data_IF_564129056128
#
_entry.id   IF_564129056128
#
_cell.length_a   1.000
_cell.length_b   1.000
_cell.length_c   1.000
_cell.angle_alpha   90.00
_cell.angle_beta   90.00
_cell.angle_gamma   90.00
#
_symmetry.space_group_name_H-M   'P 1'
#
loop_
_entity.id
_entity.type
_entity.pdbx_description
1 polymer ?
#
# COMPACT_ATOMS: atom_id res chain seq x y z
N UNK A 1 19.40 12.08 14.52
CA UNK A 1 18.82 10.86 13.54
C UNK A 1 18.89 10.16 12.33
N UNK A 2 19.24 9.22 11.76
CA UNK A 2 19.96 9.25 10.03
C UNK A 2 18.30 9.49 9.42
N UNK A 3 18.33 9.74 8.19
CA UNK A 3 16.43 10.09 7.79
C UNK A 3 16.52 8.84 7.25
N UNK A 4 16.55 7.79 7.37
CA UNK A 4 16.17 6.04 6.79
C UNK A 4 15.47 5.76 8.43
N UNK A 5 16.09 6.11 9.34
CA UNK A 5 15.50 6.05 10.92
C UNK A 5 14.39 6.66 10.99
N UNK A 6 14.26 7.91 10.50
CA UNK A 6 13.00 8.40 10.32
C UNK A 6 12.10 8.15 9.78
N UNK A 7 12.13 7.88 8.32
CA UNK A 7 11.19 6.86 7.37
C UNK A 7 11.17 5.48 8.00
N UNK A 8 11.76 5.20 8.71
CA UNK A 8 11.38 3.84 9.49
C UNK A 8 10.33 3.97 10.72
N UNK A 9 10.88 5.13 11.28
CA UNK A 9 9.61 5.62 12.59
C UNK A 9 8.45 6.37 11.82
N UNK A 10 8.00 6.51 11.09
CA UNK A 10 7.06 7.48 10.50
C UNK A 10 6.45 6.18 9.85
N UNK A 11 6.77 4.95 9.33
CA UNK A 11 6.09 4.22 8.89
C UNK A 11 5.78 2.95 9.74
N UNK A 12 6.62 2.96 10.99
CA UNK A 12 5.89 2.17 12.32
C UNK A 12 5.06 2.75 12.96
N UNK A 13 5.05 4.37 13.24
CA UNK A 13 4.15 4.96 13.84
C UNK A 13 2.83 5.13 13.09
N UNK A 14 2.91 5.34 11.88
CA UNK A 14 1.47 4.83 10.68
C UNK A 14 0.89 3.75 11.18
N UNK A 15 1.57 2.63 11.05
CA UNK A 15 0.81 1.20 11.52
C UNK A 15 0.33 1.08 12.99
N UNK A 16 1.14 2.08 13.26
CA UNK A 16 0.47 2.00 15.36
C UNK A 16 -0.83 2.45 15.31
N UNK A 17 -0.93 3.42 14.79
CA UNK A 17 -2.38 4.45 14.79
C UNK A 17 -2.90 3.35 13.91
N UNK A 18 -3.02 3.55 12.67
CA UNK A 18 -4.04 2.25 11.66
C UNK A 18 -3.84 1.11 11.63
N UNK A 19 -3.00 0.31 11.90
CA UNK A 19 -3.03 -1.11 11.39
C UNK A 19 -2.41 -1.45 10.06
N UNK A 20 -2.28 -0.80 9.34
CA UNK A 20 -1.80 -0.30 7.89
C UNK A 20 -0.09 -0.45 8.32
N UNK A 21 0.45 -1.56 7.08
CA UNK A 21 1.79 -1.86 6.48
C UNK A 21 2.00 -0.64 5.41
N UNK A 22 3.45 -0.44 5.68
CA UNK A 22 3.77 0.47 4.50
C UNK A 22 5.34 -0.46 4.53
N UNK A 23 5.90 0.12 3.29
CA UNK A 23 6.88 -0.10 2.07
C UNK A 23 7.56 1.09 1.71
N UNK A 24 8.88 1.31 1.96
CA UNK A 24 9.92 2.34 1.31
C UNK A 24 10.41 1.99 -0.06
N UNK A 25 10.38 2.59 -0.88
CA UNK A 25 10.75 2.61 -2.25
C UNK A 25 11.48 3.22 -2.98
N UNK A 26 13.15 3.23 -2.67
CA UNK A 26 14.04 4.12 -2.84
C UNK A 26 13.86 4.56 -4.74
N UNK A 27 14.46 2.78 -5.41
CA UNK A 27 14.68 3.00 -6.50
C UNK A 27 13.49 1.63 -7.28
N UNK A 28 12.91 2.07 -8.66
CA UNK A 28 11.63 1.42 -9.38
C UNK A 28 12.58 -0.05 -8.83
N UNK A 29 13.73 0.00 -9.15
CA UNK A 29 14.62 -1.79 -9.32
C UNK A 29 13.92 -2.55 -7.93
N UNK A 30 14.05 -1.91 -7.08
CA UNK A 30 13.71 -2.29 -5.54
C UNK A 30 12.10 -2.66 -5.28
N UNK A 31 11.41 -2.46 -6.72
CA UNK A 31 9.80 -2.65 -6.54
C UNK A 31 9.87 -4.75 -7.02
N UNK A 32 9.17 -4.78 -5.51
CA UNK A 32 9.27 -6.47 -5.67
C UNK A 32 7.70 -7.01 -4.87
N UNK A 33 6.71 -6.99 -5.39
CA UNK A 33 5.36 -7.14 -5.00
C UNK A 33 5.83 -8.32 -4.08
N UNK A 34 6.62 -9.20 -4.38
CA UNK A 34 6.71 -10.68 -3.59
C UNK A 34 7.26 -10.58 -2.41
N UNK A 35 7.78 -9.27 -1.83
CA UNK A 35 7.95 -9.07 -0.38
C UNK A 35 7.05 -8.51 0.46
N UNK A 36 5.34 -8.15 -0.46
CA UNK A 36 4.26 -8.04 0.51
C UNK A 36 4.05 -8.52 2.00
N UNK A 37 3.95 -8.21 2.58
CA UNK A 37 3.69 -8.84 3.73
C UNK A 37 1.81 -9.01 3.84
N UNK A 38 0.91 -8.41 3.00
CA UNK A 38 -0.65 -8.58 3.06
C UNK A 38 -0.88 -10.06 2.66
N UNK A 39 -1.55 -10.83 3.46
CA UNK A 39 -1.66 -12.40 3.17
C UNK A 39 -2.87 -12.29 2.26
N UNK A 40 -3.72 -11.77 1.77
CA UNK A 40 -4.59 -11.69 0.63
C UNK A 40 -3.85 -11.33 -0.44
N UNK A 41 -2.70 -10.44 -0.42
CA UNK A 41 -2.04 -9.91 -1.84
C UNK A 41 -1.15 -11.21 -1.54
N UNK A 42 -0.75 -11.78 -0.83
CA UNK A 42 0.24 -13.05 -0.90
C UNK A 42 -0.78 -14.29 -1.80
N UNK A 43 -1.62 -14.65 -1.60
CA UNK A 43 -2.40 -15.59 -1.96
C UNK A 43 -2.81 -15.42 -3.51
N UNK A 44 -2.92 -14.02 -3.67
CA UNK A 44 -3.33 -13.95 -5.55
C UNK A 44 -1.57 -13.83 -5.78
N UNK A 45 -0.80 -13.31 -5.45
CA UNK A 45 0.61 -13.60 -5.77
C UNK A 45 0.90 -14.94 -6.15
N UNK A 46 0.51 -16.15 -5.32
CA UNK A 46 0.77 -17.27 -6.28
C UNK A 46 1.01 -17.58 -7.67
N UNK A 47 -0.45 -17.02 -8.25
CA UNK A 47 -0.70 -16.98 -9.68
C UNK A 47 0.71 -15.90 -10.59
N UNK A 48 1.33 -16.43 -11.63
CA UNK A 48 2.42 -15.59 -11.70
C UNK A 48 1.74 -14.20 -12.69
N UNK A 49 0.55 -14.39 -12.88
CA UNK A 49 -0.27 -13.19 -13.90
C UNK A 49 -0.58 -12.20 -12.72
N UNK A 50 -1.22 -12.39 -11.48
CA UNK A 50 -1.22 -11.36 -10.50
C UNK A 50 -0.32 -10.86 -9.88
N UNK A 51 1.18 -11.42 -9.57
CA UNK A 51 2.08 -11.04 -9.46
C UNK A 51 3.34 -10.15 -10.53
N UNK A 52 2.86 -10.32 -11.92
CA UNK A 52 2.86 -9.30 -12.66
C UNK A 52 2.27 -8.01 -12.81
N UNK A 53 1.00 -8.13 -12.19
CA UNK A 53 0.15 -6.86 -12.40
C UNK A 53 0.02 -6.72 -11.09
N UNK A 54 1.06 -6.66 -9.85
CA UNK A 54 1.07 -6.24 -8.53
C UNK A 54 2.35 -5.71 -9.19
N UNK A 55 3.12 -5.71 -9.66
CA UNK A 55 4.39 -5.32 -9.85
C UNK A 55 3.95 -4.14 -10.63
N UNK A 56 3.22 -4.28 -12.13
CA UNK A 56 2.83 -3.28 -12.99
C UNK A 56 2.22 -2.35 -11.94
N UNK A 57 1.20 -2.69 -11.22
CA UNK A 57 0.56 -1.71 -10.50
C UNK A 57 1.01 -0.56 -9.48
N UNK A 58 2.29 -1.26 -8.88
CA UNK A 58 3.62 -0.32 -7.86
C UNK A 58 4.31 0.17 -8.79
N UNK A 59 4.71 -0.17 -9.41
CA UNK A 59 5.82 0.78 -10.36
C UNK A 59 5.00 1.93 -11.23
N UNK A 60 3.76 1.79 -11.36
CA UNK A 60 2.89 2.82 -11.88
C UNK A 60 3.15 3.79 -11.38
N UNK A 61 2.17 3.53 -10.36
CA UNK A 61 1.93 4.22 -8.60
C UNK A 61 3.52 5.03 -7.82
N UNK A 62 4.03 4.36 -8.11
CA UNK A 62 5.66 4.45 -7.63
C UNK A 62 6.05 5.61 -8.82
N UNK A 63 6.27 5.60 -9.54
CA UNK A 63 6.54 6.39 -10.87
C UNK A 63 5.64 7.89 -10.68
N UNK A 64 4.14 7.44 -10.93
CA UNK A 64 3.19 8.42 -10.80
C UNK A 64 3.51 9.74 -9.44
N UNK A 65 3.80 9.01 -8.37
CA UNK A 65 4.02 9.96 -6.62
C UNK A 65 5.06 10.26 -7.17
N UNK A 66 6.30 9.91 -7.69
CA UNK A 66 7.64 10.69 -7.38
C UNK A 66 7.35 11.51 -8.56
N UNK A 67 7.03 11.64 -9.79
CA UNK A 67 6.87 12.71 -10.50
C UNK A 67 6.45 13.94 -10.51
N UNK A 68 5.04 13.60 -9.74
CA UNK A 68 3.59 14.29 -9.55
C UNK A 68 4.49 15.44 -7.86
N UNK A 69 5.43 14.41 -7.38
CA UNK A 69 6.04 14.83 -6.00
C UNK A 69 4.61 15.21 -4.91
N UNK A 70 3.38 14.67 -5.29
CA UNK A 70 2.37 14.45 -4.63
C UNK A 70 1.50 13.04 -4.41
N UNK A 71 0.86 12.59 -3.35
CA UNK A 71 0.22 11.51 -3.14
C UNK A 71 -0.55 10.79 -4.13
N UNK A 72 -0.70 9.41 -4.31
CA UNK A 72 -1.39 9.21 -5.10
C UNK A 72 -2.05 8.21 -4.65
N UNK A 73 -3.32 7.79 -4.88
CA UNK A 73 -4.22 6.50 -4.53
C UNK A 73 -5.07 6.36 -5.59
N UNK A 74 -4.90 4.70 -5.96
CA UNK A 74 -5.25 3.94 -7.12
C UNK A 74 -6.42 2.99 -6.58
N UNK A 75 -6.83 2.10 -7.10
CA UNK A 75 -7.43 0.98 -6.86
C UNK A 75 -6.27 0.38 -7.63
N UNK A 76 -5.31 -1.04 -6.89
CA UNK A 76 -5.02 -1.98 -7.75
C UNK A 76 -5.37 -2.72 -8.64
N UNK A 77 -5.16 -4.11 -9.30
CA UNK A 77 -5.71 -5.14 -10.41
C UNK A 77 -6.56 -5.63 -9.05
N UNK A 78 -6.47 -5.85 -7.95
CA UNK A 78 -7.49 -6.79 -7.02
C UNK A 78 -8.82 -5.82 -6.17
N UNK A 79 -8.74 -4.51 -7.07
CA UNK A 79 -9.61 -3.91 -6.46
C UNK A 79 -9.21 -3.48 -4.76
N UNK A 80 -7.97 -2.94 -4.28
CA UNK A 80 -7.96 -2.66 -3.05
C UNK A 80 -7.50 -1.37 -3.53
N UNK A 81 -7.70 -0.18 -2.23
CA UNK A 81 -7.62 1.47 -3.03
C UNK A 81 -5.84 1.12 -1.90
N UNK A 82 -4.73 1.81 -2.22
CA UNK A 82 -4.06 1.92 -1.78
C UNK A 82 -3.30 3.50 -2.43
N UNK A 83 -2.34 3.71 -1.07
CA UNK A 83 -2.01 5.14 -1.55
C UNK A 83 -0.57 5.21 -1.65
N UNK A 84 0.46 5.76 -2.04
CA UNK A 84 1.52 6.07 -2.46
C UNK A 84 2.25 7.27 -2.24
N UNK A 85 2.88 7.70 -1.45
CA UNK A 85 3.30 9.10 -0.76
C UNK A 85 4.80 9.66 -1.00
N UNK A 86 5.13 10.57 -1.61
CA UNK A 86 6.80 10.86 -1.94
C UNK A 86 7.21 11.10 -0.50
N UNK A 87 8.48 10.72 -0.29
CA UNK A 87 9.19 10.78 0.84
C UNK A 87 10.82 11.92 0.35
N UNK A 88 10.72 12.84 0.84
CA UNK A 88 12.34 13.91 0.62
C UNK A 88 12.68 14.44 1.68
N UNK A 89 13.47 14.01 2.54
CA UNK A 89 14.35 13.74 3.81
C UNK A 89 15.83 13.72 3.94
N UNK A 90 16.18 15.12 3.80
CA UNK A 90 17.15 15.43 3.43
C UNK A 90 18.32 15.25 1.98
N UNK A 91 19.14 14.27 1.97
CA UNK A 91 19.40 13.15 0.76
C UNK A 91 18.81 12.42 0.43
N UNK A 92 17.49 11.79 1.11
CA UNK A 92 16.76 10.68 0.76
C UNK A 92 15.62 10.97 0.19
N UNK A 93 15.37 10.09 -0.92
CA UNK A 93 14.16 10.63 -1.69
C UNK A 93 14.07 8.75 -2.10
N UNK A 94 12.02 8.83 -2.15
CA UNK A 94 11.57 8.08 -2.47
C UNK A 94 9.92 7.99 -2.33
N UNK A 95 9.33 6.38 -2.07
CA UNK A 95 8.10 6.93 -2.41
C UNK A 95 7.89 5.84 -0.90
N UNK A 96 6.55 6.16 0.01
CA UNK A 96 6.46 4.96 1.26
C UNK A 96 4.82 4.43 0.46
N UNK A 97 4.64 3.34 0.41
CA UNK A 97 3.62 2.73 -0.57
C UNK A 97 2.63 1.71 0.42
N UNK A 98 1.53 2.47 0.62
CA UNK A 98 0.53 1.62 2.24
C UNK A 98 0.05 0.46 1.39
N UNK A 99 -0.12 -0.69 2.36
CA UNK A 99 -0.91 -2.18 2.14
C UNK A 99 -2.35 -0.83 2.10
N UNK A 100 -3.44 -2.24 0.91
CA UNK A 100 -4.22 -1.90 0.50
C UNK A 100 -5.35 -1.76 1.45
N UNK A 101 -6.74 -1.08 0.85
CA UNK A 101 -8.25 -1.22 1.89
C UNK A 101 -8.70 -1.54 1.36
N UNK A 102 -10.35 -2.39 1.49
CA UNK A 102 -11.66 -1.98 0.90
C UNK A 102 -12.64 -1.10 1.77
N UNK A 103 -13.71 -0.96 0.84
CA UNK A 103 -14.55 -0.16 0.58
C UNK A 103 -15.88 -0.97 1.88
N UNK A 104 -16.82 -0.28 2.23
CA UNK A 104 -17.97 -0.83 2.92
C UNK A 104 -18.48 -1.74 2.09
N UNK A 105 -18.73 -1.68 1.09
CA UNK A 105 -19.60 -1.76 -0.09
C UNK A 105 -18.46 -3.20 -0.57
N UNK A 106 -17.81 -3.14 -1.14
CA UNK A 106 -16.64 -4.63 -1.67
C UNK A 106 -16.80 -5.00 -0.17
N UNK A 107 -16.73 -5.06 1.38
CA UNK A 107 -17.29 -6.09 2.43
C UNK A 107 -18.22 -6.58 2.16
N UNK A 108 -19.55 -6.18 1.69
CA UNK A 108 -20.63 -6.91 1.63
C UNK A 108 -20.89 -7.62 0.64
N UNK A 109 -20.10 -7.31 -0.42
CA UNK A 109 -19.55 -8.05 -1.94
C UNK A 109 -18.16 -9.42 -1.72
N UNK A 110 -18.21 -9.66 -0.69
CA UNK A 110 -17.13 -10.05 -0.83
C UNK A 110 -16.85 -11.79 -1.36
N UNK A 111 -17.77 -12.16 -2.01
CA UNK A 111 -18.37 -13.31 -1.86
C UNK A 111 -18.04 -13.35 -3.49
N UNK A 112 -18.83 -12.30 -4.32
CA UNK A 112 -18.71 -11.87 -5.46
C UNK A 112 -17.00 -11.41 -6.10
N UNK A 113 -16.70 -11.08 -5.22
CA UNK A 113 -15.35 -9.94 -5.46
C UNK A 113 -14.55 -11.04 -5.67
N UNK A 114 -14.12 -12.51 -4.66
CA UNK A 114 -13.73 -13.15 -4.23
C UNK A 114 -13.80 -14.44 -5.07
N UNK A 115 -14.87 -14.57 -5.35
CA UNK A 115 -15.14 -15.84 -7.49
C UNK A 115 -14.27 -15.20 -8.19
N UNK A 116 -15.06 -13.48 -8.56
CA UNK A 116 -13.96 -13.36 -9.56
C UNK A 116 -12.29 -13.31 -9.70
N UNK A 117 -11.96 -12.97 -8.48
CA UNK A 117 -10.76 -13.18 -8.57
C UNK A 117 -9.89 -14.68 -8.36
N UNK A 118 -10.74 -15.52 -7.78
CA UNK A 118 -10.26 -16.91 -7.91
C UNK A 118 -10.34 -17.66 -9.35
N UNK A 119 -10.79 -17.24 -9.66
CA UNK A 119 -11.38 -17.57 -11.25
C UNK A 119 -10.02 -17.22 -12.13
N UNK A 120 -10.09 -15.68 -12.57
CA UNK A 120 -9.40 -14.81 -12.64
C UNK A 120 -7.70 -15.09 -13.03
N UNK A 121 -7.67 -15.52 -11.21
CA UNK A 121 -5.98 -15.76 -11.28
C UNK A 121 -5.45 -17.22 -11.07
N UNK A 122 -6.65 -18.01 -10.98
CA UNK A 122 -6.77 -19.40 -10.69
C UNK A 122 -6.20 -19.82 -9.22
N UNK A 123 -6.81 -19.25 -8.32
CA UNK A 123 -6.04 -19.55 -6.87
C UNK A 123 -7.36 -19.79 -5.92
N UNK A 124 -6.92 -20.64 -4.70
CA UNK A 124 -7.86 -21.38 -3.85
C UNK A 124 -8.41 -19.89 -3.47
N UNK A 125 -10.14 -20.21 -3.74
CA UNK A 125 -11.23 -19.30 -3.35
C UNK A 125 -11.30 -19.26 -2.02
N UNK A 126 -11.09 -20.37 -1.11
CA UNK A 126 -11.31 -20.43 0.49
C UNK A 126 -10.38 -19.85 1.40
N UNK A 127 -9.40 -19.73 0.81
CA UNK A 127 -7.80 -19.16 1.47
C UNK A 127 -7.99 -17.34 1.14
N UNK A 128 -8.81 -17.33 -0.22
CA UNK A 128 -8.46 -15.91 -0.76
C UNK A 128 -9.68 -15.44 0.18
N UNK A 129 -10.83 -16.08 0.87
CA UNK A 129 -11.83 -15.45 1.09
C UNK A 129 -11.74 -15.42 2.36
N UNK A 130 -10.89 -16.17 3.16
CA UNK A 130 -10.61 -15.68 4.57
C UNK A 130 -9.32 -14.92 4.92
N UNK A 131 -8.64 -14.58 3.90
CA UNK A 131 -7.95 -13.37 3.90
C UNK A 131 -8.69 -12.10 3.34
N UNK A 132 -9.56 -12.11 2.63
CA UNK A 132 -10.03 -10.70 2.04
C UNK A 132 -11.02 -9.99 3.43
N UNK A 133 -11.76 -11.23 4.13
CA UNK A 133 -12.66 -10.58 5.18
C UNK A 133 -11.83 -9.56 6.16
N UNK A 134 -10.22 -10.19 6.45
CA UNK A 134 -9.36 -9.23 7.07
C UNK A 134 -8.43 -8.28 6.97
N UNK A 135 -9.00 -7.66 5.68
CA UNK A 135 -8.45 -6.45 4.59
C UNK A 135 -9.46 -5.68 5.50
N UNK A 136 -8.94 -4.14 6.04
CA UNK A 136 -9.72 -3.05 6.60
C UNK A 136 -10.08 -2.53 5.43
N UNK A 137 -11.65 -2.02 6.13
CA UNK A 137 -12.77 -1.62 5.31
C UNK A 137 -12.02 0.03 5.87
N UNK A 138 -12.60 0.92 4.80
CA UNK A 138 -11.98 2.26 5.00
C UNK A 138 -13.36 2.68 3.92
N UNK A 139 -14.31 4.03 4.40
CA UNK A 139 -14.45 5.20 3.40
C UNK A 139 -13.57 5.98 3.08
N UNK A 140 -14.04 6.81 2.39
CA UNK A 140 -12.83 7.65 1.29
C UNK A 140 -13.01 9.31 2.48
N UNK A 141 -13.34 9.34 3.55
CA UNK A 141 -12.78 10.04 4.03
C UNK A 141 -11.76 9.68 4.99
N UNK A 142 -11.40 8.63 5.63
CA UNK A 142 -10.86 7.74 6.22
C UNK A 142 -9.45 7.15 5.39
N UNK A 143 -9.62 7.08 4.16
CA UNK A 143 -8.54 7.01 3.50
C UNK A 143 -7.94 8.01 3.48
N UNK A 144 -8.30 9.27 3.27
CA UNK A 144 -7.63 10.81 3.12
C UNK A 144 -7.35 11.38 4.40
N UNK A 145 -7.93 10.97 5.36
CA UNK A 145 -7.20 11.29 6.65
C UNK A 145 -5.90 10.26 6.54
N UNK A 146 -5.81 9.00 6.43
CA UNK A 146 -4.54 8.50 6.19
C UNK A 146 -3.26 8.66 5.86
N UNK A 147 -3.97 9.29 4.16
CA UNK A 147 -2.90 10.23 3.69
C UNK A 147 -2.37 11.24 4.24
N UNK A 148 -3.11 11.77 4.66
CA UNK A 148 -2.88 13.47 5.65
C UNK A 148 -1.91 12.95 7.27
N UNK A 149 -2.23 11.94 7.57
CA UNK A 149 -1.33 11.28 8.54
C UNK A 149 -0.35 11.05 8.10
N UNK A 150 0.26 10.02 6.92
CA UNK A 150 1.27 10.03 6.53
C UNK A 150 2.09 11.37 6.42
N UNK A 151 2.11 12.38 5.69
CA UNK A 151 2.17 13.53 5.56
C UNK A 151 2.36 14.04 6.18
N UNK A 152 1.93 14.16 7.57
CA UNK A 152 2.49 14.92 8.92
C UNK A 152 3.11 14.40 9.67
N UNK A 153 3.26 12.96 9.68
CA UNK A 153 4.33 12.16 10.13
C UNK A 153 5.55 12.91 9.75
N UNK A 154 5.34 12.47 8.13
CA UNK A 154 7.11 12.69 7.10
C UNK A 154 7.44 14.52 7.80
N UNK A 155 6.56 15.55 7.67
CA UNK A 155 6.87 17.10 8.33
C UNK A 155 7.45 17.06 9.40
N UNK A 156 6.54 16.24 10.55
CA UNK A 156 7.25 16.27 12.06
C UNK A 156 8.74 15.19 11.85
N UNK A 157 9.07 14.45 10.83
CA UNK A 157 10.71 14.01 11.49
C UNK A 157 11.29 14.67 10.44
N UNK A 158 10.75 15.22 9.40
CA UNK A 158 11.43 16.22 8.88
C UNK A 158 12.35 17.08 9.54
N UNK A 159 11.03 17.85 10.27
CA UNK A 159 11.66 18.84 11.29
C UNK A 159 12.55 18.53 12.18
N UNK A 160 12.08 17.18 13.09
CA UNK A 160 13.12 17.00 14.18
C UNK A 160 14.47 16.43 13.39
N UNK A 161 14.71 16.34 11.99
CA UNK A 161 16.08 16.37 11.68
C UNK A 161 16.98 17.21 11.31
N UNK A 162 15.87 18.30 11.04
CA UNK A 162 16.35 19.62 10.30
C UNK A 162 16.25 20.77 11.26
N UNK A 163 16.37 20.41 12.21
CA UNK A 163 16.21 21.70 13.91
C UNK A 163 17.01 20.79 14.54
#
# INVERSE_FOLDING_TARGET
>A
MLPEEAIKKVMDAYYHITGLRCYFVQDETEISSAKEKNFFCKCLKTSSSALRQCDECTFENYTGALKSNKPQKYACHAGLVKWSVPVSLADVKGVIVSEGVITKQQGLEAEDWVNHLAETYNVSRPILLHNYTKVVVMNEDQVEESIELMQDLLKYYKAVIEG
#
